data_IF_254617385920
#
_entry.id   IF_254617385920
#
_cell.length_a   1.000
_cell.length_b   1.000
_cell.length_c   1.000
_cell.angle_alpha   90.00
_cell.angle_beta   90.00
_cell.angle_gamma   90.00
#
_symmetry.space_group_name_H-M   'P 1'
#
loop_
_entity.id
_entity.type
_entity.pdbx_description
1 polymer ?
#
# COMPACT_ATOMS: atom_id res chain seq x y z
N UNK A 1 0.19 -15.13 -6.42
CA UNK A 1 0.58 -16.61 -5.81
C UNK A 1 0.68 -17.14 -4.40
N UNK A 2 2.15 -16.04 -4.25
CA UNK A 2 2.37 -16.32 -2.56
C UNK A 2 1.57 -15.27 -1.74
N UNK A 3 0.26 -14.43 -1.87
CA UNK A 3 -0.34 -14.28 -0.95
C UNK A 3 -1.73 -14.96 -0.72
N UNK A 4 -1.87 -15.63 -1.91
CA UNK A 4 -2.69 -16.69 -1.81
C UNK A 4 -2.64 -17.93 -1.21
N UNK A 5 -1.13 -18.32 -1.63
CA UNK A 5 -0.33 -19.32 -1.01
C UNK A 5 -0.21 -19.50 0.93
N UNK A 6 -0.04 -17.88 1.37
CA UNK A 6 0.01 -17.56 2.68
C UNK A 6 -1.23 -17.54 3.25
N UNK A 7 -2.63 -17.13 2.47
CA UNK A 7 -3.66 -16.82 2.70
C UNK A 7 -4.39 -18.79 2.91
N UNK A 8 -3.93 -19.62 2.46
CA UNK A 8 -4.38 -20.12 2.24
C UNK A 8 -3.81 -21.33 3.34
N UNK A 9 -2.23 -21.21 3.56
CA UNK A 9 -1.91 -21.97 4.85
C UNK A 9 -1.93 -21.26 6.08
N UNK A 10 -2.23 -19.63 6.25
CA UNK A 10 -2.92 -19.29 7.56
C UNK A 10 -4.17 -19.79 7.71
N UNK A 11 -5.33 -19.72 7.12
CA UNK A 11 -6.43 -19.96 7.18
C UNK A 11 -6.31 -21.72 7.61
N UNK A 12 -5.12 -22.92 7.29
CA UNK A 12 -5.99 -24.21 8.08
C UNK A 12 -5.09 -24.11 9.12
N UNK A 13 -4.02 -22.87 9.81
CA UNK A 13 -4.21 -23.04 11.15
C UNK A 13 -5.08 -22.13 12.43
N UNK A 14 -5.66 -21.32 11.62
CA UNK A 14 -6.97 -20.31 11.96
C UNK A 14 -8.67 -21.06 11.93
N UNK A 15 -8.10 -23.18 11.83
CA UNK A 15 -9.06 -23.51 12.01
C UNK A 15 -9.75 -23.46 13.07
N UNK A 16 -10.26 -22.08 13.16
CA UNK A 16 -11.26 -22.42 14.99
C UNK A 16 -13.04 -22.29 13.66
N UNK A 17 -13.48 -23.00 14.56
CA UNK A 17 -15.25 -23.08 14.06
C UNK A 17 -15.51 -22.18 13.19
N UNK A 18 -16.52 -22.39 11.86
CA UNK A 18 -16.87 -21.64 11.23
C UNK A 18 -17.69 -20.27 11.42
N UNK A 19 -17.22 -19.24 11.81
CA UNK A 19 -17.77 -17.88 11.87
C UNK A 19 -18.73 -18.10 10.68
N UNK A 20 -19.96 -17.65 11.31
CA UNK A 20 -20.78 -16.96 10.54
C UNK A 20 -20.00 -14.86 9.83
N UNK A 21 -19.03 -15.25 8.94
CA UNK A 21 -18.75 -14.02 8.21
C UNK A 21 -19.71 -13.25 7.45
N UNK A 22 -19.88 -11.80 8.51
CA UNK A 22 -20.66 -10.90 7.99
C UNK A 22 -20.54 -10.45 6.64
N UNK A 23 -21.52 -10.88 5.27
CA UNK A 23 -21.09 -10.89 4.09
C UNK A 23 -20.95 -9.35 3.64
N UNK A 24 -20.03 -8.79 4.11
CA UNK A 24 -19.48 -7.36 3.62
C UNK A 24 -19.84 -6.87 2.15
N UNK A 25 -21.46 -6.82 1.76
CA UNK A 25 -21.52 -6.43 0.19
C UNK A 25 -21.02 -5.23 0.14
N UNK A 26 -19.96 -4.74 -0.54
CA UNK A 26 -19.68 -3.35 -0.94
C UNK A 26 -19.69 -3.44 -2.03
N UNK A 27 -20.57 -1.78 -2.21
CA UNK A 27 -21.56 -1.35 -3.16
C UNK A 27 -21.07 -1.90 -4.61
N UNK A 28 -21.25 -2.47 -5.35
CA UNK A 28 -20.92 -2.59 -6.86
C UNK A 28 -20.66 -0.76 -7.52
N UNK A 29 -21.23 -0.07 -7.23
CA UNK A 29 -21.11 1.29 -7.81
C UNK A 29 -19.65 2.04 -7.19
N UNK A 30 -19.15 1.30 -5.93
CA UNK A 30 -17.93 1.77 -5.58
C UNK A 30 -16.57 1.21 -6.78
N UNK A 31 -16.73 -0.25 -6.94
CA UNK A 31 -15.82 -1.05 -7.65
C UNK A 31 -15.87 -0.08 -8.73
N UNK A 32 -16.97 0.25 -9.75
CA UNK A 32 -17.10 0.56 -10.86
C UNK A 32 -16.62 1.90 -11.08
N UNK A 33 -17.20 2.69 -9.90
CA UNK A 33 -16.41 4.03 -9.99
C UNK A 33 -15.12 4.32 -9.73
N UNK A 34 -14.61 3.52 -9.29
CA UNK A 34 -13.02 3.52 -9.24
C UNK A 34 -12.40 2.57 -10.32
N UNK A 35 -12.91 1.93 -10.93
CA UNK A 35 -13.05 0.88 -12.37
C UNK A 35 -12.75 1.99 -13.03
N UNK A 36 -13.69 2.96 -13.46
CA UNK A 36 -14.00 4.14 -14.20
C UNK A 36 -12.84 5.05 -14.50
N UNK A 37 -12.75 5.63 -13.10
CA UNK A 37 -11.71 6.29 -12.31
C UNK A 37 -10.31 5.85 -13.42
N UNK A 38 -9.73 5.38 -13.09
CA UNK A 38 -8.39 4.21 -12.90
C UNK A 38 -8.08 3.86 -14.65
N UNK A 39 -9.48 3.46 -14.91
CA UNK A 39 -9.68 2.50 -16.52
C UNK A 39 -9.49 3.85 -17.54
N UNK A 40 -9.90 5.30 -16.97
CA UNK A 40 -9.39 6.35 -17.43
C UNK A 40 -8.55 6.73 -17.56
N UNK A 41 -7.81 7.09 -16.40
CA UNK A 41 -6.46 7.22 -16.72
C UNK A 41 -5.63 6.75 -16.92
N UNK A 42 -5.65 5.16 -17.44
CA UNK A 42 -4.72 3.87 -17.77
C UNK A 42 -5.05 3.95 -19.59
N UNK A 43 -6.19 4.37 -20.02
CA UNK A 43 -6.53 4.21 -21.58
C UNK A 43 -5.91 6.03 -22.17
N UNK A 44 -5.91 7.12 -21.05
CA UNK A 44 -5.20 8.04 -21.39
C UNK A 44 -3.33 8.27 -21.75
N UNK A 45 -3.24 7.07 -20.89
CA UNK A 45 -1.69 7.02 -20.65
C UNK A 45 -0.99 5.93 -21.54
N UNK A 46 -2.24 4.94 -22.11
CA UNK A 46 -1.90 4.14 -23.02
C UNK A 46 -1.83 4.66 -24.42
N UNK A 47 -3.22 5.81 -24.71
CA UNK A 47 -3.32 6.29 -26.01
C UNK A 47 -1.86 7.55 -26.24
N UNK A 48 -1.07 8.12 -25.26
CA UNK A 48 -0.24 8.56 -25.36
C UNK A 48 0.91 7.93 -25.70
N UNK A 49 1.12 6.56 -25.41
CA UNK A 49 2.28 5.91 -25.44
C UNK A 49 1.97 5.35 -27.21
N UNK A 50 0.64 5.29 -27.65
CA UNK A 50 -0.15 4.70 -28.87
C UNK A 50 0.49 6.35 -29.67
N UNK A 51 -0.14 7.08 -29.63
CA UNK A 51 0.74 8.25 -30.11
C UNK A 51 2.26 8.94 -30.45
N UNK A 52 3.32 8.61 -29.43
CA UNK A 52 4.58 8.16 -29.47
C UNK A 52 4.96 7.19 -30.01
N UNK A 53 4.33 6.00 -30.16
CA UNK A 53 4.79 5.04 -31.32
C UNK A 53 4.36 5.27 -32.34
N UNK A 54 3.04 5.72 -32.90
CA UNK A 54 2.72 5.56 -34.64
C UNK A 54 3.29 7.04 -35.20
N UNK A 55 3.44 8.27 -34.18
CA UNK A 55 3.90 9.02 -35.27
C UNK A 55 4.51 10.33 -34.85
N UNK A 56 4.87 10.37 -33.34
CA UNK A 56 5.83 10.92 -32.43
C UNK A 56 7.14 11.39 -32.73
N UNK A 57 7.82 11.93 -32.80
CA UNK A 57 9.27 12.15 -32.62
C UNK A 57 10.18 11.35 -31.87
N UNK A 58 11.07 10.42 -33.35
CA UNK A 58 11.60 9.12 -32.83
C UNK A 58 12.63 9.58 -31.13
N UNK A 59 12.96 10.63 -31.26
CA UNK A 59 13.38 11.14 -29.96
C UNK A 59 13.22 10.75 -28.78
N UNK A 60 11.38 11.28 -28.66
CA UNK A 60 10.67 11.00 -27.16
C UNK A 60 9.85 9.53 -27.54
N UNK A 61 9.93 8.64 -28.31
CA UNK A 61 9.51 7.38 -28.37
C UNK A 61 11.18 6.84 -27.40
N UNK A 62 12.39 6.88 -27.90
CA UNK A 62 13.10 6.46 -27.69
C UNK A 62 13.84 6.48 -25.65
N UNK A 63 13.32 7.78 -25.65
CA UNK A 63 13.30 9.01 -23.91
C UNK A 63 12.40 7.89 -23.09
N UNK A 64 11.15 7.66 -24.11
CA UNK A 64 10.01 6.66 -22.91
C UNK A 64 10.28 5.28 -22.77
N UNK A 65 10.75 5.02 -23.54
CA UNK A 65 11.53 3.66 -23.33
C UNK A 65 12.31 3.36 -22.78
N UNK A 66 13.60 4.39 -22.85
CA UNK A 66 14.70 4.39 -21.54
C UNK A 66 13.93 4.66 -20.29
N UNK A 67 13.07 5.68 -19.86
CA UNK A 67 12.41 6.03 -18.66
C UNK A 67 11.78 4.70 -17.95
N UNK A 68 11.20 3.67 -18.88
CA UNK A 68 10.57 2.78 -18.52
C UNK A 68 11.66 1.82 -18.35
N UNK A 69 12.67 1.44 -18.88
CA UNK A 69 13.48 0.47 -18.20
C UNK A 69 14.29 0.63 -17.16
N UNK A 70 14.53 2.20 -17.11
CA UNK A 70 15.12 2.56 -15.68
C UNK A 70 13.89 2.53 -14.55
N UNK A 71 13.01 2.74 -14.35
CA UNK A 71 11.70 2.41 -13.49
C UNK A 71 11.59 0.71 -13.34
N UNK A 72 11.80 0.41 -14.66
CA UNK A 72 11.97 -1.62 -14.59
C UNK A 72 13.07 -1.95 -13.72
N UNK A 73 14.02 -1.25 -13.60
CA UNK A 73 15.26 -1.92 -13.16
C UNK A 73 14.96 -1.20 -11.50
N UNK A 74 14.96 -0.33 -11.43
CA UNK A 74 14.64 0.04 -9.72
C UNK A 74 13.56 0.02 -9.45
N UNK A 75 12.64 -0.91 -9.99
CA UNK A 75 11.07 -1.64 -9.75
C UNK A 75 11.67 -2.83 -9.24
N UNK A 76 12.43 -3.54 -9.74
CA UNK A 76 13.05 -5.07 -9.75
C UNK A 76 13.65 -5.26 -8.50
N UNK A 77 14.45 -4.13 -7.74
CA UNK A 77 14.67 -3.45 -6.14
C UNK A 77 14.25 -3.49 -4.92
N UNK A 78 12.77 -3.37 -5.28
CA UNK A 78 12.31 -2.15 -4.78
C UNK A 78 10.72 -2.60 -3.85
N UNK A 79 10.94 -3.70 -3.54
CA UNK A 79 9.89 -4.00 -2.28
C UNK A 79 10.03 -5.03 -1.59
N UNK A 80 9.22 -6.54 -2.30
CA UNK A 80 8.84 -7.35 -1.98
C UNK A 80 10.11 -8.54 -1.32
N UNK A 81 10.92 -8.46 -2.07
CA UNK A 81 11.78 -9.41 -1.68
C UNK A 81 12.22 -8.66 -0.86
N UNK A 82 12.98 -7.21 -0.71
CA UNK A 82 13.77 -6.70 0.45
C UNK A 82 13.06 -6.49 1.94
N UNK A 83 11.46 -6.32 1.88
CA UNK A 83 10.79 -6.37 2.75
C UNK A 83 10.87 -7.51 3.16
N UNK A 84 10.61 -8.96 2.47
CA UNK A 84 10.97 -10.41 2.70
C UNK A 84 12.17 -10.75 3.67
N UNK A 85 13.38 -9.83 2.98
CA UNK A 85 15.02 -10.15 3.37
C UNK A 85 14.94 -9.54 4.78
N UNK A 86 14.41 -8.24 4.95
CA UNK A 86 14.44 -7.66 6.44
C UNK A 86 13.71 -8.08 7.01
N UNK A 87 12.64 -8.53 6.89
CA UNK A 87 11.34 -9.69 7.55
C UNK A 87 11.59 -11.03 8.11
N UNK A 88 12.90 -11.12 7.37
CA UNK A 88 13.68 -12.87 7.55
C UNK A 88 14.83 -12.45 8.55
N UNK A 89 15.42 -11.21 8.72
CA UNK A 89 16.95 -10.89 9.31
C UNK A 89 16.07 -10.30 10.64
N UNK A 90 15.23 -10.03 10.64
CA UNK A 90 14.54 -8.94 12.02
C UNK A 90 14.06 -10.34 12.35
N UNK A 91 13.29 -10.99 12.15
CA UNK A 91 12.57 -12.28 12.76
C UNK A 91 13.62 -13.13 13.62
N UNK A 92 15.22 -13.19 13.04
CA UNK A 92 15.93 -13.81 13.97
C UNK A 92 16.63 -12.96 14.74
N UNK A 93 17.02 -12.11 14.59
CA UNK A 93 17.84 -10.61 14.86
C UNK A 93 16.98 -10.30 16.29
N UNK A 94 15.90 -10.13 15.75
CA UNK A 94 15.11 -9.34 17.09
C UNK A 94 15.21 -10.02 18.44
N UNK A 95 14.95 -11.45 18.52
CA UNK A 95 14.55 -12.13 19.34
C UNK A 95 15.83 -12.23 20.33
N UNK A 96 17.01 -12.27 19.91
CA UNK A 96 18.52 -12.11 20.53
C UNK A 96 18.84 -11.04 20.83
N UNK A 97 18.74 -9.32 20.34
CA UNK A 97 18.50 -8.12 20.57
C UNK A 97 17.95 -7.52 21.47
N UNK A 98 16.44 -8.39 21.86
CA UNK A 98 15.54 -7.88 22.88
C UNK A 98 15.97 -8.28 24.22
N UNK A 99 16.28 -9.88 23.92
CA UNK A 99 16.67 -10.44 25.03
C UNK A 99 18.14 -10.08 25.93
N UNK A 100 18.88 -9.28 25.25
CA UNK A 100 20.53 -8.37 25.53
C UNK A 100 19.97 -7.08 25.67
N UNK A 101 19.12 -6.20 25.22
CA UNK A 101 18.92 -5.07 25.42
C UNK A 101 17.44 -4.55 25.63
N UNK A 102 16.32 -5.20 25.99
CA UNK A 102 14.97 -5.48 26.51
C UNK A 102 14.72 -4.03 26.98
N UNK A 103 15.14 -3.18 27.88
CA UNK A 103 15.06 -1.69 28.78
C UNK A 103 15.55 -0.70 27.91
N UNK A 104 16.96 -0.83 26.69
CA UNK A 104 17.34 0.29 25.63
C UNK A 104 16.27 0.28 25.00
N UNK A 105 15.86 -0.99 24.33
CA UNK A 105 14.85 -1.07 23.23
C UNK A 105 13.62 -0.44 23.01
N UNK A 106 13.19 -0.85 24.81
CA UNK A 106 11.56 -0.21 25.32
C UNK A 106 11.80 1.46 25.38
N UNK A 107 12.87 1.38 26.09
CA UNK A 107 13.06 3.30 25.96
C UNK A 107 13.10 3.58 24.71
N UNK A 108 13.69 3.19 23.77
CA UNK A 108 13.68 3.99 22.30
C UNK A 108 12.54 4.05 21.65
N UNK A 109 11.86 2.68 22.02
CA UNK A 109 10.55 2.68 20.90
C UNK A 109 9.33 3.80 21.68
N UNK A 110 9.49 3.92 23.02
CA UNK A 110 8.28 4.89 23.85
C UNK A 110 8.83 6.21 22.95
N UNK A 111 10.18 6.33 22.95
CA UNK A 111 10.84 7.87 22.89
C UNK A 111 10.60 7.92 20.97
N UNK A 112 10.14 6.88 20.84
CA UNK A 112 10.26 7.46 18.75
C UNK A 112 8.57 7.14 18.52
N UNK A 113 7.93 6.24 19.32
CA UNK A 113 6.33 6.52 19.64
C UNK A 113 5.83 7.68 19.96
N UNK A 114 6.10 8.39 20.96
CA UNK A 114 5.63 9.81 21.60
C UNK A 114 5.76 10.55 20.26
N UNK A 115 7.04 10.93 19.73
CA UNK A 115 7.17 11.91 18.88
C UNK A 115 6.73 11.82 17.43
N UNK A 116 6.59 10.57 17.20
CA UNK A 116 5.85 9.99 16.17
C UNK A 116 4.20 10.58 16.45
N UNK A 117 3.45 10.49 17.68
CA UNK A 117 2.03 10.79 18.06
C UNK A 117 1.95 12.51 18.03
N UNK A 118 3.17 12.81 18.86
CA UNK A 118 3.09 14.31 18.88
C UNK A 118 3.63 15.07 17.66
N UNK A 119 4.11 14.39 16.51
CA UNK A 119 3.99 15.01 14.94
C UNK A 119 2.80 14.51 14.51
N UNK A 120 2.21 13.57 14.26
CA UNK A 120 1.10 13.06 14.15
C UNK A 120 -0.25 14.05 14.46
N UNK A 121 -0.30 14.49 15.87
CA UNK A 121 -1.22 15.20 16.09
C UNK A 121 -0.86 16.33 16.01
N UNK A 122 0.36 17.16 15.32
CA UNK A 122 0.52 18.48 14.76
C UNK A 122 0.13 18.58 13.45
N UNK A 123 0.66 17.39 12.90
CA UNK A 123 0.04 16.80 10.96
C UNK A 123 -1.99 17.16 11.31
N UNK A 124 -2.46 16.59 11.85
CA UNK A 124 -3.64 16.35 11.64
C UNK A 124 -4.53 17.82 12.27
N UNK A 125 -4.12 18.10 13.00
CA UNK A 125 -4.19 19.69 13.78
C UNK A 125 -4.17 20.27 12.58
N UNK A 126 -2.63 20.67 11.84
CA UNK A 126 -2.84 21.51 10.91
C UNK A 126 -3.05 21.27 9.43
N UNK A 127 -3.17 20.30 9.15
CA UNK A 127 -3.43 20.20 7.87
C UNK A 127 -4.93 18.81 7.44
N UNK A 128 -5.13 17.88 7.97
CA UNK A 128 -6.22 16.85 8.19
C UNK A 128 -7.59 17.09 8.76
N UNK A 129 -7.48 17.80 10.06
CA UNK A 129 -8.55 18.48 10.61
C UNK A 129 -8.92 19.58 9.91
N UNK A 130 -8.38 19.91 9.03
CA UNK A 130 -8.31 21.70 7.65
C UNK A 130 -9.82 20.65 6.86
N UNK A 131 -9.07 19.51 6.33
CA UNK A 131 -10.11 19.18 5.22
C UNK A 131 -11.49 18.71 5.62
N UNK A 132 -12.60 19.17 4.94
CA UNK A 132 -13.90 19.32 5.51
C UNK A 132 -14.21 17.97 5.37
N UNK A 133 -14.39 17.14 6.40
CA UNK A 133 -14.87 15.61 6.36
C UNK A 133 -16.49 16.16 6.08
N UNK A 134 -16.43 15.76 5.23
CA UNK A 134 -17.83 16.24 4.25
C UNK A 134 -19.26 15.10 4.82
N UNK A 135 -19.92 15.96 5.15
CA UNK A 135 -21.37 15.30 6.15
C UNK A 135 -21.69 14.11 5.50
N UNK A 136 -21.51 12.97 5.37
CA UNK A 136 -21.93 11.63 4.80
C UNK A 136 -22.93 11.31 5.68
N UNK A 137 -24.53 12.29 5.58
CA UNK A 137 -25.87 12.24 5.81
C UNK A 137 -26.18 10.72 5.27
N UNK A 138 -26.45 9.78 5.86
CA UNK A 138 -26.67 8.84 5.73
C UNK A 138 -28.30 9.19 5.18
N UNK A 139 -28.74 9.33 4.24
CA UNK A 139 -30.16 9.05 4.39
C UNK A 139 -30.90 7.69 4.84
N UNK A 140 -31.59 7.72 5.58
CA UNK A 140 -32.71 7.06 6.40
C UNK A 140 -33.41 6.69 5.07
N UNK A 141 -33.66 5.69 4.77
CA UNK A 141 -34.57 5.50 3.75
C UNK A 141 -35.55 4.88 4.79
N UNK A 142 -36.91 5.28 5.11
CA UNK A 142 -38.20 4.96 5.50
C UNK A 142 -38.89 4.64 4.39
#
# INVERSE_FOLDING_TARGET
MLAQFVWTNASSLINRAPAQVPRLVLPKDIFVSIGKSIGGEVNRDLKFLQDVSCGGNLKQFVLVVASLLVAAIIGSWCNFLTVIYIGFVAAHTLPVLYERYDDEVDDFVHKSLDKLQHNYRKLDAGFLSKIPKGNFKAKKYE
#
